data_IF_209654791384
#
_entry.id   IF_209654791384
#
_cell.length_a   1.000
_cell.length_b   1.000
_cell.length_c   1.000
_cell.angle_alpha   90.00
_cell.angle_beta   90.00
_cell.angle_gamma   90.00
#
_symmetry.space_group_name_H-M   'P 1'
#
loop_
_entity.id
_entity.type
_entity.pdbx_description
1 polymer ?
#
# COMPACT_ATOMS: atom_id res chain seq x y z
N UNK A 1 2.81 -11.33 -23.68
CA UNK A 1 3.96 -10.41 -24.13
C UNK A 1 5.13 -10.72 -22.86
N UNK A 2 5.06 -10.18 -21.93
CA UNK A 2 5.98 -10.01 -20.79
C UNK A 2 6.42 -11.76 -19.89
N UNK A 3 5.47 -12.31 -20.03
CA UNK A 3 5.39 -13.59 -19.10
C UNK A 3 6.45 -14.32 -20.59
N UNK A 4 5.77 -14.34 -21.69
CA UNK A 4 6.59 -14.84 -22.88
C UNK A 4 7.83 -14.85 -23.04
N UNK A 5 8.67 -13.30 -22.72
CA UNK A 5 9.76 -13.01 -22.70
C UNK A 5 10.61 -13.53 -21.44
N UNK A 6 10.20 -13.15 -20.25
CA UNK A 6 10.76 -13.79 -19.27
C UNK A 6 10.76 -15.17 -19.39
N UNK A 7 10.02 -16.15 -19.98
CA UNK A 7 10.36 -17.44 -20.32
C UNK A 7 10.96 -17.88 -21.08
N UNK A 8 11.38 -17.25 -22.30
CA UNK A 8 12.43 -17.48 -22.80
C UNK A 8 13.67 -17.21 -22.70
N UNK A 9 14.03 -16.29 -21.91
CA UNK A 9 15.50 -15.96 -21.31
C UNK A 9 15.58 -16.77 -20.11
N UNK A 10 14.66 -17.55 -19.09
CA UNK A 10 14.60 -18.06 -17.40
C UNK A 10 15.85 -19.34 -17.55
N UNK A 11 15.52 -19.98 -18.51
CA UNK A 11 15.79 -21.76 -18.40
C UNK A 11 17.11 -21.64 -19.58
N UNK A 12 17.57 -20.44 -20.26
CA UNK A 12 18.80 -20.11 -20.79
C UNK A 12 20.18 -19.69 -20.46
N UNK A 13 21.05 -20.31 -20.38
CA UNK A 13 22.40 -19.59 -19.48
C UNK A 13 22.86 -18.49 -21.08
N UNK A 14 22.94 -19.08 -22.22
CA UNK A 14 23.34 -18.97 -23.36
C UNK A 14 22.41 -17.82 -23.92
N UNK A 15 21.18 -17.59 -23.86
CA UNK A 15 20.25 -16.87 -24.38
C UNK A 15 19.84 -15.37 -23.52
N UNK A 16 20.62 -15.50 -22.31
CA UNK A 16 21.20 -14.78 -21.08
C UNK A 16 22.21 -13.68 -21.43
N UNK A 17 23.34 -15.23 -21.52
CA UNK A 17 25.10 -14.29 -22.26
C UNK A 17 24.58 -13.26 -23.38
N UNK A 18 23.89 -13.79 -24.75
CA UNK A 18 23.39 -13.11 -25.85
C UNK A 18 22.81 -11.89 -25.80
N UNK A 19 22.25 -11.97 -24.78
CA UNK A 19 20.85 -10.91 -24.68
C UNK A 19 22.09 -10.17 -23.81
N UNK A 20 22.98 -9.66 -23.17
CA UNK A 20 24.09 -9.35 -22.68
C UNK A 20 24.97 -8.57 -23.66
N UNK A 21 25.41 -9.27 -24.68
CA UNK A 21 26.15 -8.55 -25.36
C UNK A 21 25.39 -7.53 -26.57
N UNK A 22 23.49 -7.84 -26.92
CA UNK A 22 22.92 -6.93 -27.28
C UNK A 22 22.83 -5.69 -26.12
N UNK A 23 22.55 -5.66 -25.08
CA UNK A 23 22.97 -4.60 -24.26
C UNK A 23 24.11 -3.63 -24.04
N UNK A 24 25.15 -4.33 -24.32
CA UNK A 24 25.82 -3.49 -24.04
C UNK A 24 26.17 -2.61 -25.83
N UNK A 25 25.94 -3.70 -27.01
CA UNK A 25 26.02 -2.60 -28.20
C UNK A 25 24.93 -1.26 -28.42
N UNK A 26 23.57 -1.93 -27.81
CA UNK A 26 22.65 -1.13 -27.89
C UNK A 26 22.80 0.58 -26.36
N UNK A 27 24.00 0.00 -25.89
CA UNK A 27 24.13 1.00 -24.55
C UNK A 27 22.89 0.75 -23.38
N UNK A 28 22.98 -0.04 -23.40
CA UNK A 28 22.00 0.05 -22.71
C UNK A 28 22.33 -0.64 -21.41
N UNK A 29 21.50 -0.61 -20.21
CA UNK A 29 21.85 -0.84 -18.79
C UNK A 29 21.71 -2.17 -18.57
N UNK A 30 23.04 -2.72 -18.26
CA UNK A 30 22.94 -4.50 -17.95
C UNK A 30 21.94 -5.45 -16.81
N UNK A 31 20.45 -5.58 -17.74
CA UNK A 31 19.66 -6.43 -16.69
C UNK A 31 19.08 -7.31 -17.38
N UNK A 32 18.75 -8.22 -16.17
CA UNK A 32 17.84 -9.19 -16.20
C UNK A 32 16.20 -8.92 -16.42
N UNK A 33 15.76 -9.76 -17.06
CA UNK A 33 14.50 -9.58 -17.15
C UNK A 33 13.41 -10.18 -16.06
N UNK A 34 12.74 -9.56 -15.40
CA UNK A 34 12.12 -9.42 -14.35
C UNK A 34 11.08 -10.64 -14.40
N UNK A 35 10.81 -11.37 -13.66
CA UNK A 35 9.39 -12.20 -13.76
C UNK A 35 8.41 -11.55 -13.12
N UNK A 36 7.26 -11.33 -13.71
CA UNK A 36 5.70 -11.03 -14.25
C UNK A 36 5.32 -11.56 -12.39
N UNK A 37 4.88 -10.65 -12.04
CA UNK A 37 3.78 -11.81 -10.80
C UNK A 37 2.47 -11.39 -10.96
N UNK A 38 2.09 -12.52 -10.50
CA UNK A 38 0.31 -12.77 -11.12
C UNK A 38 -0.16 -11.50 -9.93
N UNK A 39 0.27 -11.20 -8.45
CA UNK A 39 -1.00 -10.51 -8.32
C UNK A 39 -0.38 -9.32 -7.28
N UNK A 40 0.91 -8.90 -7.51
CA UNK A 40 1.48 -8.07 -6.81
C UNK A 40 1.63 -6.71 -7.78
N UNK A 41 1.29 -5.75 -7.85
CA UNK A 41 1.09 -4.18 -8.81
C UNK A 41 2.73 -3.66 -8.85
N UNK A 42 3.18 -3.82 -7.51
CA UNK A 42 4.85 -3.22 -7.50
C UNK A 42 5.84 -3.86 -8.35
N UNK A 43 5.55 -5.26 -8.36
CA UNK A 43 6.23 -6.21 -9.17
C UNK A 43 5.93 -5.85 -10.88
N UNK A 44 4.77 -5.58 -10.56
CA UNK A 44 4.39 -5.36 -12.50
C UNK A 44 4.78 -3.99 -12.91
N UNK A 45 4.81 -2.93 -12.05
CA UNK A 45 5.47 -1.92 -12.59
C UNK A 45 6.74 -1.76 -12.55
N UNK A 46 7.81 -2.50 -11.72
CA UNK A 46 8.85 -3.18 -12.51
C UNK A 46 9.18 -3.96 -13.46
N UNK A 47 8.11 -5.15 -13.74
CA UNK A 47 8.40 -5.88 -15.16
C UNK A 47 8.15 -4.59 -16.05
N UNK A 48 7.24 -3.71 -16.53
CA UNK A 48 7.01 -2.78 -17.48
C UNK A 48 7.37 -1.65 -17.58
N UNK A 49 8.67 -1.27 -16.38
CA UNK A 49 9.49 -0.33 -16.81
C UNK A 49 10.68 -0.82 -17.31
N UNK A 50 11.35 -2.38 -16.78
CA UNK A 50 12.24 -2.88 -17.11
C UNK A 50 11.92 -3.26 -18.58
N UNK A 51 10.79 -4.02 -19.15
CA UNK A 51 10.61 -3.88 -20.93
C UNK A 51 10.73 -2.97 -21.49
N UNK A 52 9.85 -1.66 -20.92
CA UNK A 52 10.08 -0.63 -21.56
C UNK A 52 11.85 0.19 -21.61
N UNK A 53 12.73 -0.07 -20.87
CA UNK A 53 13.97 0.51 -20.43
C UNK A 53 14.64 -0.16 -21.24
N UNK A 54 14.06 -1.72 -22.02
CA UNK A 54 15.06 -2.86 -22.63
C UNK A 54 14.55 -3.42 -24.00
N UNK A 55 13.45 -2.05 -24.64
CA UNK A 55 12.62 -2.33 -26.08
C UNK A 55 13.66 -2.73 -26.96
N UNK A 56 14.48 -2.01 -27.20
CA UNK A 56 14.90 -1.61 -28.76
C UNK A 56 15.79 -2.77 -28.58
N UNK A 57 16.71 -2.90 -27.10
CA UNK A 57 17.48 -3.76 -26.83
C UNK A 57 16.98 -5.49 -27.34
N UNK A 58 15.40 -5.80 -26.65
CA UNK A 58 14.63 -7.13 -27.13
C UNK A 58 14.10 -6.75 -28.46
N UNK A 59 13.80 -5.73 -28.85
CA UNK A 59 13.90 -5.75 -30.56
C UNK A 59 14.89 -6.19 -31.60
N UNK A 60 16.19 -5.52 -31.16
CA UNK A 60 16.84 -5.96 -31.75
C UNK A 60 17.27 -7.38 -31.92
N UNK A 61 17.29 -8.07 -30.36
CA UNK A 61 17.61 -9.44 -29.81
C UNK A 61 16.85 -10.32 -30.93
N UNK A 62 15.71 -10.16 -31.13
CA UNK A 62 14.88 -10.89 -31.45
C UNK A 62 14.47 -10.73 -33.07
N UNK A 63 14.56 -9.62 -33.85
CA UNK A 63 14.76 -9.28 -35.41
C UNK A 63 15.75 -10.29 -35.62
N UNK A 64 17.60 -10.83 -34.68
CA UNK A 64 18.22 -11.52 -35.24
C UNK A 64 17.48 -13.16 -35.00
N UNK A 65 16.76 -13.55 -34.07
CA UNK A 65 16.50 -14.72 -33.94
C UNK A 65 14.64 -15.11 -34.80
N UNK A 66 14.51 -14.57 -34.78
CA UNK A 66 12.65 -14.65 -35.55
C UNK A 66 12.79 -15.63 -36.42
N UNK A 67 13.74 -15.72 -37.40
CA UNK A 67 13.90 -16.22 -38.92
C UNK A 67 13.96 -18.06 -38.46
N UNK A 68 14.84 -17.96 -36.86
CA UNK A 68 15.78 -19.35 -36.58
C UNK A 68 14.58 -20.11 -35.43
N UNK A 69 14.22 -19.46 -34.94
CA UNK A 69 13.49 -19.68 -33.85
C UNK A 69 11.78 -19.40 -33.82
N UNK A 70 10.67 -20.60 -33.89
CA UNK A 70 9.34 -20.58 -33.88
C UNK A 70 9.32 -19.93 -32.64
N UNK A 71 9.71 -20.68 -31.55
CA UNK A 71 9.26 -19.73 -30.18
C UNK A 71 9.33 -18.51 -30.00
N UNK A 72 10.19 -17.61 -30.71
CA UNK A 72 10.08 -16.26 -30.64
C UNK A 72 9.12 -15.67 -31.88
N UNK A 73 8.35 -15.83 -32.54
CA UNK A 73 7.83 -15.04 -33.54
C UNK A 73 6.60 -14.25 -32.58
N UNK A 74 5.96 -14.90 -31.83
CA UNK A 74 5.11 -13.81 -31.16
C UNK A 74 5.29 -12.55 -30.75
N UNK A 75 6.55 -12.99 -30.10
CA UNK A 75 7.40 -11.84 -28.75
C UNK A 75 7.98 -10.77 -30.07
N UNK A 76 8.04 -11.29 -31.25
CA UNK A 76 9.14 -10.69 -32.67
C UNK A 76 7.94 -9.49 -33.00
N UNK A 77 6.56 -10.68 -33.04
CA UNK A 77 5.15 -9.73 -33.65
C UNK A 77 4.86 -8.45 -32.36
N UNK A 78 5.17 -9.01 -31.54
CA UNK A 78 4.39 -7.86 -30.48
C UNK A 78 5.55 -6.72 -30.06
N UNK A 79 6.63 -6.96 -30.31
CA UNK A 79 7.84 -6.14 -29.82
C UNK A 79 7.74 -4.54 -31.10
N UNK A 80 7.15 -5.72 -32.38
CA UNK A 80 7.49 -4.86 -33.77
C UNK A 80 5.65 -3.95 -33.69
N UNK A 81 4.85 -4.31 -32.93
CA UNK A 81 3.66 -3.53 -33.12
C UNK A 81 3.77 -2.28 -31.88
N UNK A 82 3.31 -1.10 -32.28
CA UNK A 82 3.02 0.21 -32.00
C UNK A 82 2.04 0.22 -31.41
N UNK A 83 1.15 -0.28 -30.99
CA UNK A 83 0.14 -0.41 -30.39
C UNK A 83 -0.02 -0.80 -29.03
N UNK A 84 0.93 -1.96 -29.38
CA UNK A 84 1.38 -2.87 -28.15
C UNK A 84 2.73 -2.02 -27.18
N UNK A 85 3.85 -1.03 -27.80
CA UNK A 85 4.47 -0.24 -27.25
C UNK A 85 3.71 1.20 -26.26
N UNK A 86 2.78 1.30 -26.87
CA UNK A 86 1.57 2.77 -26.66
C UNK A 86 1.29 1.66 -25.33
N UNK A 87 0.42 0.82 -25.16
CA UNK A 87 0.22 0.03 -24.20
C UNK A 87 1.01 -0.15 -22.74
N UNK A 88 2.27 -0.38 -23.13
CA UNK A 88 3.38 -1.12 -22.33
C UNK A 88 3.48 0.61 -21.53
N UNK A 89 3.27 1.74 -22.58
CA UNK A 89 3.32 3.52 -22.12
C UNK A 89 2.38 3.96 -21.34
N UNK A 90 1.23 3.31 -21.51
CA UNK A 90 0.04 3.50 -20.80
C UNK A 90 0.11 2.89 -19.33
N UNK A 91 0.89 1.48 -19.09
CA UNK A 91 0.92 0.86 -18.14
C UNK A 91 1.66 1.38 -17.22
N UNK A 92 2.92 2.13 -17.79
CA UNK A 92 4.32 2.63 -17.19
C UNK A 92 4.16 4.03 -16.35
N UNK A 93 2.68 4.54 -17.34
CA UNK A 93 2.37 5.72 -16.33
C UNK A 93 1.01 5.57 -15.58
N UNK A 94 0.35 4.37 -15.76
CA UNK A 94 -1.14 4.33 -14.61
C UNK A 94 -0.62 3.27 -13.26
N UNK A 95 0.58 2.51 -13.75
CA UNK A 95 0.68 1.43 -12.68
C UNK A 95 1.41 2.59 -11.51
N UNK A 96 2.21 3.20 -11.84
CA UNK A 96 2.80 3.85 -10.26
C UNK A 96 1.74 4.49 -9.52
N UNK A 97 0.67 5.21 -10.20
CA UNK A 97 -0.37 5.91 -9.29
C UNK A 97 -1.57 4.59 -8.40
N UNK A 98 -1.30 3.46 -8.70
CA UNK A 98 -1.54 2.03 -7.95
C UNK A 98 -0.30 2.12 -6.80
N UNK A 99 0.91 1.55 -7.02
CA UNK A 99 2.18 1.27 -6.07
C UNK A 99 2.30 2.13 -5.18
N UNK A 100 2.13 3.54 -5.80
CA UNK A 100 1.96 4.60 -4.61
C UNK A 100 1.19 4.91 -3.27
N UNK A 101 -0.29 4.41 -3.53
CA UNK A 101 -1.08 4.57 -2.78
C UNK A 101 -1.25 3.24 -2.03
N UNK A 102 -0.51 2.26 -2.57
CA UNK A 102 -0.03 0.45 -2.14
C UNK A 102 1.12 1.14 -0.71
N UNK A 103 1.93 1.42 -0.76
CA UNK A 103 3.02 2.02 -0.36
C UNK A 103 2.70 2.76 0.94
N UNK A 104 1.78 3.81 0.91
CA UNK A 104 1.25 4.39 1.59
C UNK A 104 0.97 3.16 2.67
N UNK A 105 0.14 2.54 2.13
CA UNK A 105 -0.54 1.33 3.27
C UNK A 105 0.16 0.17 3.28
N UNK A 106 1.61 0.01 2.97
CA UNK A 106 2.48 -0.61 3.62
C UNK A 106 3.42 -0.35 4.41
N UNK A 107 3.51 0.94 4.73
CA UNK A 107 4.38 2.31 5.81
C UNK A 107 3.78 1.25 7.44
N UNK A 108 4.96 1.40 8.22
CA UNK A 108 4.66 1.70 9.50
C UNK A 108 4.13 2.84 9.91
N UNK A 109 3.74 3.56 9.56
CA UNK A 109 3.16 5.41 9.58
C UNK A 109 1.44 5.08 10.43
N UNK A 110 1.17 5.73 10.97
CA UNK A 110 -0.34 5.41 11.83
C UNK A 110 -1.30 6.55 10.36
N UNK A 111 -1.79 5.89 10.32
CA UNK A 111 -2.32 6.20 8.72
C UNK A 111 -4.23 6.21 8.74
N UNK A 112 -4.78 5.65 9.50
CA UNK A 112 -6.36 5.75 9.69
C UNK A 112 -7.03 6.47 9.57
N UNK A 113 -6.10 7.96 10.16
CA UNK A 113 -6.68 9.21 9.82
C UNK A 113 -6.81 9.90 8.03
N UNK A 114 -6.12 9.78 7.25
CA UNK A 114 -5.57 9.69 6.08
C UNK A 114 -6.63 8.87 5.18
N UNK A 115 -6.41 7.27 5.76
CA UNK A 115 -7.55 6.40 4.73
C UNK A 115 -8.23 6.89 3.49
N UNK A 116 -9.04 7.22 4.28
CA UNK A 116 -10.63 8.07 3.73
C UNK A 116 -9.96 8.67 2.58
N UNK A 117 -9.44 9.84 3.16
CA UNK A 117 -8.84 11.01 2.39
C UNK A 117 -8.58 10.49 1.54
N UNK A 118 -7.42 9.76 1.19
CA UNK A 118 -6.30 9.20 0.48
C UNK A 118 -7.42 8.38 -0.73
N UNK A 119 -8.25 7.37 -0.27
CA UNK A 119 -8.93 6.39 -1.04
C UNK A 119 -9.54 7.33 -1.74
N UNK A 120 -10.62 8.14 -1.43
CA UNK A 120 -11.57 9.07 -1.83
C UNK A 120 -10.79 9.78 -3.05
N UNK A 121 -9.51 10.32 -2.87
CA UNK A 121 -8.88 11.29 -3.53
C UNK A 121 -8.37 10.08 -5.05
N UNK A 122 -7.98 9.34 -4.41
CA UNK A 122 -7.62 8.40 -5.57
C UNK A 122 -8.82 7.92 -6.88
N UNK A 123 -9.50 7.66 -5.97
CA UNK A 123 -10.77 6.74 -6.88
C UNK A 123 -11.11 8.34 -7.34
N UNK A 124 -11.57 9.35 -7.04
CA UNK A 124 -11.72 10.62 -8.15
C UNK A 124 -10.76 11.01 -9.07
N UNK A 125 -9.75 10.88 -8.54
CA UNK A 125 -8.81 10.66 -9.95
C UNK A 125 -8.62 9.68 -10.87
N UNK A 126 -8.84 8.59 -11.04
CA UNK A 126 -9.15 7.54 -11.54
C UNK A 126 -10.48 7.86 -12.24
N UNK A 127 -11.55 8.30 -11.48
CA UNK A 127 -12.78 8.73 -12.38
C UNK A 127 -12.41 9.99 -13.06
N UNK A 128 -12.31 10.75 -13.25
CA UNK A 128 -11.90 12.10 -13.71
C UNK A 128 -11.09 12.37 -15.04
N UNK A 129 -10.48 10.50 -15.58
CA UNK A 129 -9.73 10.30 -16.49
C UNK A 129 -10.84 9.88 -17.80
N UNK A 130 -11.83 9.34 -17.22
CA UNK A 130 -13.11 8.73 -18.07
C UNK A 130 -14.43 9.15 -17.75
N UNK A 131 -14.97 9.92 -16.70
CA UNK A 131 -16.17 10.66 -16.59
C UNK A 131 -15.87 12.32 -16.98
N UNK A 132 -16.66 12.28 -17.36
CA UNK A 132 -17.05 14.11 -17.32
C UNK A 132 -16.80 15.14 -15.63
N UNK A 133 -15.92 16.26 -15.94
CA UNK A 133 -15.22 16.40 -14.63
C UNK A 133 -16.56 17.17 -14.00
N UNK A 134 -17.57 17.58 -14.60
CA UNK A 134 -19.29 18.24 -14.41
C UNK A 134 -19.73 17.31 -13.12
N UNK A 135 -20.16 15.97 -13.81
CA UNK A 135 -20.97 14.62 -13.05
C UNK A 135 -20.09 14.01 -11.57
N UNK A 136 -18.31 14.23 -11.95
CA UNK A 136 -17.64 13.65 -10.67
C UNK A 136 -17.53 15.02 -9.75
N UNK A 137 -17.65 15.75 -9.66
CA UNK A 137 -17.77 17.26 -8.75
C UNK A 137 -19.02 17.28 -7.67
N UNK A 138 -20.18 17.32 -8.49
CA UNK A 138 -21.58 17.66 -8.25
C UNK A 138 -21.81 16.26 -7.70
N UNK A 139 -21.73 14.71 -8.16
CA UNK A 139 -22.32 13.90 -7.35
C UNK A 139 -21.72 13.35 -6.16
N UNK A 140 -22.18 12.39 -5.11
CA UNK A 140 -21.50 11.85 -3.80
C UNK A 140 -20.54 11.07 -4.43
N UNK A 141 -19.50 10.92 -4.04
CA UNK A 141 -18.00 9.81 -4.66
C UNK A 141 -18.85 8.38 -4.33
N UNK A 142 -19.36 8.16 -3.55
CA UNK A 142 -19.99 6.84 -2.93
C UNK A 142 -21.27 6.38 -4.15
N UNK A 143 -21.82 7.14 -4.63
CA UNK A 143 -22.80 7.24 -5.40
C UNK A 143 -22.42 6.63 -7.17
N UNK A 144 -21.33 7.34 -7.30
CA UNK A 144 -20.96 7.20 -8.63
C UNK A 144 -20.60 5.82 -9.12
N UNK A 145 -21.27 5.47 -10.56
CA UNK A 145 -21.32 4.20 -10.99
C UNK A 145 -19.92 4.25 -12.26
N UNK A 146 -18.84 3.83 -12.11
CA UNK A 146 -17.91 3.95 -13.07
C UNK A 146 -18.06 3.14 -14.84
N UNK A 147 -19.26 2.42 -14.52
CA UNK A 147 -20.02 1.37 -15.85
C UNK A 147 -20.92 2.21 -16.45
N UNK A 148 -21.49 3.36 -15.79
CA UNK A 148 -22.54 4.32 -17.08
C UNK A 148 -22.22 4.92 -17.75
N UNK A 149 -21.99 4.85 -19.27
CA UNK A 149 -21.39 5.40 -20.08
C UNK A 149 -22.44 6.48 -20.68
N UNK A 150 -23.26 6.85 -19.73
CA UNK A 150 -23.67 8.47 -20.49
C UNK A 150 -23.44 9.36 -19.55
N UNK A 151 -21.80 9.18 -18.48
CA UNK A 151 -21.32 9.99 -18.26
C UNK A 151 -19.49 9.93 -18.55
N UNK A 152 -19.34 9.22 -19.37
CA UNK A 152 -18.25 8.83 -20.07
C UNK A 152 -17.76 9.72 -21.16
N UNK A 153 -16.37 10.08 -21.00
CA UNK A 153 -16.08 11.08 -22.04
C UNK A 153 -15.85 10.15 -23.12
N UNK A 154 -15.32 10.82 -24.20
CA UNK A 154 -15.36 10.46 -25.67
C UNK A 154 -13.97 9.69 -25.98
N UNK A 155 -13.61 8.49 -26.71
CA UNK A 155 -12.26 7.94 -26.58
C UNK A 155 -11.46 8.98 -26.87
N UNK A 156 -11.36 9.59 -27.42
CA UNK A 156 -10.58 10.99 -28.05
C UNK A 156 -10.09 11.73 -27.29
N UNK A 157 -11.20 12.39 -26.31
CA UNK A 157 -11.13 13.21 -24.84
C UNK A 157 -10.45 12.08 -23.96
N UNK A 158 -10.13 10.82 -23.59
CA UNK A 158 -9.87 10.29 -22.80
C UNK A 158 -8.39 10.26 -22.69
N UNK A 159 -7.79 11.33 -21.49
CA UNK A 159 -6.30 11.20 -21.66
C UNK A 159 -5.04 9.88 -21.19
N UNK A 160 -4.58 9.35 -21.80
CA UNK A 160 -4.02 7.98 -21.42
C UNK A 160 -2.33 8.13 -21.05
N UNK A 161 -1.70 9.58 -20.81
CA UNK A 161 -0.26 9.85 -20.80
C UNK A 161 0.64 10.21 -22.30
N UNK A 162 1.50 11.11 -22.34
CA UNK A 162 2.08 11.79 -22.88
C UNK A 162 3.51 10.91 -24.12
N UNK A 163 3.81 9.47 -22.89
CA UNK A 163 4.51 8.44 -24.08
C UNK A 163 3.50 7.72 -24.91
N UNK A 164 1.91 7.43 -24.34
CA UNK A 164 1.03 6.76 -25.39
C UNK A 164 1.42 7.90 -26.45
N UNK A 165 0.62 9.28 -26.24
CA UNK A 165 0.61 10.20 -27.41
C UNK A 165 1.96 10.24 -28.13
N UNK A 166 2.89 9.87 -27.80
CA UNK A 166 4.05 10.03 -28.96
C UNK A 166 3.88 8.91 -29.42
N UNK A 167 4.04 7.93 -29.06
CA UNK A 167 3.98 6.38 -29.85
C UNK A 167 2.68 6.22 -30.84
N UNK A 168 1.68 7.35 -30.48
CA UNK A 168 -0.09 7.03 -31.77
C UNK A 168 0.33 8.02 -33.09
N UNK A 169 1.14 9.08 -32.12
CA UNK A 169 1.63 9.97 -33.91
C UNK A 169 2.47 9.35 -34.83
N UNK A 170 2.74 8.15 -34.54
CA UNK A 170 3.75 7.11 -35.33
C UNK A 170 2.57 6.14 -35.90
N UNK A 171 1.19 6.24 -35.87
CA UNK A 171 0.67 5.09 -36.09
C UNK A 171 -0.43 5.82 -37.12
N UNK A 172 -0.19 5.17 -38.38
CA UNK A 172 -1.27 5.92 -39.62
C UNK A 172 -3.21 5.21 -39.04
N UNK A 173 -3.40 4.27 -38.76
CA UNK A 173 -4.12 3.33 -38.55
C UNK A 173 -5.21 3.99 -37.26
N UNK A 174 -6.06 4.88 -37.81
CA UNK A 174 -7.11 4.68 -36.69
C UNK A 174 -8.06 4.40 -36.06
N UNK A 175 -8.52 3.18 -36.80
CA UNK A 175 -9.34 2.14 -35.65
C UNK A 175 -8.22 1.32 -34.70
N UNK A 176 -6.88 0.96 -34.94
CA UNK A 176 -5.98 0.45 -33.97
C UNK A 176 -5.80 1.60 -32.96
N UNK A 177 -5.70 3.00 -33.30
CA UNK A 177 -5.58 4.02 -32.08
C UNK A 177 -7.19 3.35 -31.26
N UNK A 178 -8.26 3.46 -31.40
CA UNK A 178 -9.83 4.19 -31.30
C UNK A 178 -9.66 1.97 -30.24
N UNK A 179 -9.44 1.32 -30.80
CA UNK A 179 -8.72 0.01 -30.35
C UNK A 179 -7.95 0.13 -28.76
N UNK A 180 -7.14 0.84 -28.95
CA UNK A 180 -5.72 0.98 -27.23
C UNK A 180 -6.95 2.32 -26.52
N UNK A 181 -7.51 2.95 -27.41
CA UNK A 181 -8.06 3.76 -26.27
C UNK A 181 -9.24 3.15 -25.74
N UNK A 182 -10.14 1.80 -26.02
CA UNK A 182 -11.10 1.28 -25.74
C UNK A 182 -10.78 0.33 -24.88
N UNK A 183 -9.39 -0.76 -24.62
CA UNK A 183 -8.38 -1.37 -24.08
C UNK A 183 -8.14 0.01 -22.68
N UNK A 184 -7.52 0.66 -23.15
CA UNK A 184 -6.81 1.19 -22.15
C UNK A 184 -8.35 2.64 -20.68
N UNK A 185 -9.46 2.25 -21.78
CA UNK A 185 -10.89 2.90 -20.80
C UNK A 185 -11.31 1.88 -20.00
N UNK A 186 -11.12 1.02 -20.32
CA UNK A 186 -11.80 -0.57 -19.87
C UNK A 186 -10.86 -0.72 -19.00
N UNK A 187 -9.74 -0.90 -18.86
CA UNK A 187 -8.46 -0.35 -17.72
C UNK A 187 -8.82 0.05 -16.61
N UNK A 188 -9.31 1.13 -16.83
CA UNK A 188 -9.26 2.06 -16.21
C UNK A 188 -10.69 2.28 -14.89
N UNK A 189 -11.67 1.45 -16.12
CA UNK A 189 -13.19 1.54 -15.48
C UNK A 189 -13.24 -0.02 -14.87
N UNK A 190 -12.39 -1.21 -15.04
CA UNK A 190 -12.03 -2.02 -13.89
C UNK A 190 -11.14 -1.75 -13.03
N UNK A 191 -10.59 -0.54 -12.84
CA UNK A 191 -9.70 -0.51 -11.52
C UNK A 191 -10.36 0.14 -10.90
N UNK A 192 -11.58 0.95 -10.74
CA UNK A 192 -12.15 1.84 -10.00
C UNK A 192 -13.41 0.92 -9.75
N UNK A 193 -13.67 0.12 -10.59
CA UNK A 193 -14.70 -1.38 -10.04
C UNK A 193 -14.15 -2.06 -8.57
N UNK A 194 -12.48 -2.25 -9.36
CA UNK A 194 -12.10 -2.91 -8.08
C UNK A 194 -11.43 -2.46 -6.92
N UNK A 195 -11.85 -0.92 -6.82
CA UNK A 195 -11.51 0.11 -5.75
C UNK A 195 -13.01 -0.16 -4.82
N UNK A 196 -13.91 -0.19 -5.58
CA UNK A 196 -15.60 0.06 -4.95
C UNK A 196 -15.82 -1.28 -4.52
N UNK A 197 -14.87 -2.53 -4.78
CA UNK A 197 -15.34 -3.71 -4.11
C UNK A 197 -14.58 -4.34 -2.98
N UNK A 198 -13.42 -3.64 -3.13
CA UNK A 198 -12.42 -3.55 -1.86
C UNK A 198 -12.53 -2.09 -0.34
N UNK A 199 -13.07 -1.18 -0.88
CA UNK A 199 -13.19 -0.02 0.00
C UNK A 199 -14.63 0.23 -0.08
N UNK A 200 -14.83 0.39 1.09
CA UNK A 200 -16.51 1.08 0.96
C UNK A 200 -16.12 2.82 1.05
N UNK A 201 -16.66 3.23 0.09
CA UNK A 201 -17.03 5.01 0.03
C UNK A 201 -17.89 5.35 1.48
N UNK A 202 -18.58 5.00 1.39
CA UNK A 202 -19.98 5.18 2.27
C UNK A 202 -19.72 4.53 3.83
N UNK A 203 -18.75 4.48 4.01
CA UNK A 203 -17.89 3.75 5.35
C UNK A 203 -18.40 5.24 6.65
N UNK A 204 -19.28 5.21 7.56
CA UNK A 204 -19.15 6.28 8.34
C UNK A 204 -18.12 6.63 9.00
N UNK A 205 -17.76 5.23 9.88
CA UNK A 205 -16.46 5.38 10.70
C UNK A 205 -15.18 5.40 10.19
N UNK A 206 -14.87 5.44 8.88
CA UNK A 206 -13.79 5.85 8.52
C UNK A 206 -13.51 7.11 8.13
N UNK A 207 -15.00 7.67 7.13
CA UNK A 207 -15.38 9.28 7.00
C UNK A 207 -14.91 10.17 8.25
N UNK A 208 -15.92 9.84 9.29
CA UNK A 208 -15.93 10.48 10.51
C UNK A 208 -14.29 10.76 11.36
N UNK A 209 -13.80 9.03 10.96
CA UNK A 209 -12.10 9.46 12.03
C UNK A 209 -11.40 10.14 11.11
N UNK A 210 -11.89 10.20 9.63
CA UNK A 210 -11.25 11.08 8.93
C UNK A 210 -11.10 12.53 9.13
N UNK A 211 -12.18 13.56 9.83
CA UNK A 211 -12.03 14.19 10.37
C UNK A 211 -10.67 14.89 11.13
N UNK A 212 -10.86 13.66 11.69
CA UNK A 212 -9.62 13.71 13.31
C UNK A 212 -8.03 13.91 13.05
N UNK A 213 -7.24 14.20 11.55
CA UNK A 213 -6.56 13.99 10.86
C UNK A 213 -5.70 15.57 11.08
N UNK A 214 -4.61 15.30 12.09
CA UNK A 214 -3.75 16.14 12.97
C UNK A 214 -3.27 17.69 11.90
N UNK A 215 -3.62 17.71 10.84
CA UNK A 215 -3.77 18.82 9.84
C UNK A 215 -5.36 19.48 9.28
N UNK A 216 -5.98 19.24 10.14
CA UNK A 216 -7.27 19.23 10.44
C UNK A 216 -7.87 20.10 11.56
N UNK A 217 -7.06 18.82 12.47
CA UNK A 217 -7.46 19.12 13.99
C UNK A 217 -6.82 20.83 14.49
N UNK A 218 -5.44 20.64 13.33
CA UNK A 218 -4.89 22.62 14.53
C UNK A 218 -5.49 23.17 13.02
N UNK A 219 -6.39 22.82 12.13
CA UNK A 219 -6.77 24.20 11.27
C UNK A 219 -7.97 24.77 11.66
N UNK A 220 -8.36 25.80 11.07
CA UNK A 220 -9.98 26.60 10.67
C UNK A 220 -11.02 25.53 10.54
N UNK A 221 -10.72 23.96 10.26
CA UNK A 221 -11.76 23.03 9.60
C UNK A 221 -11.91 21.99 10.97
N UNK A 222 -11.56 22.53 12.06
CA UNK A 222 -11.07 21.51 13.42
C UNK A 222 -13.12 21.39 13.12
N UNK A 223 -13.24 20.13 13.60
CA UNK A 223 -14.41 19.51 14.37
C UNK A 223 -14.85 20.34 16.07
N UNK A 224 -16.04 20.86 15.86
CA UNK A 224 -16.27 21.57 17.45
C UNK A 224 -16.34 20.33 18.19
N UNK A 225 -16.75 19.24 18.38
CA UNK A 225 -16.75 17.81 19.29
C UNK A 225 -16.68 17.07 18.26
N UNK A 226 -16.15 16.14 19.21
CA UNK A 226 -15.93 14.35 18.95
C UNK A 226 -16.88 13.59 19.66
N UNK A 227 -18.52 14.17 19.31
CA UNK A 227 -19.24 13.58 19.86
C UNK A 227 -19.81 12.42 18.32
N UNK A 228 -19.54 12.60 17.43
CA UNK A 228 -19.72 11.73 16.39
C UNK A 228 -19.78 10.53 16.68
N UNK A 229 -18.55 10.56 17.22
CA UNK A 229 -17.82 9.11 17.28
C UNK A 229 -18.29 8.23 18.62
N UNK A 230 -18.81 9.37 19.34
CA UNK A 230 -19.16 8.25 20.21
C UNK A 230 -20.36 7.15 19.87
N UNK A 231 -21.45 6.87 18.71
CA UNK A 231 -22.31 5.98 18.35
C UNK A 231 -21.44 5.07 17.74
N UNK A 232 -20.37 5.22 16.98
CA UNK A 232 -19.76 4.81 16.36
C UNK A 232 -18.85 3.84 16.48
N UNK A 233 -17.97 4.36 17.78
CA UNK A 233 -16.99 3.62 18.46
C UNK A 233 -17.30 2.45 20.06
N UNK A 234 -18.46 2.05 20.10
CA UNK A 234 -19.08 1.83 21.20
C UNK A 234 -18.63 1.20 22.22
N UNK A 235 -17.11 0.88 21.67
CA UNK A 235 -16.09 0.10 22.57
C UNK A 235 -14.96 1.32 23.03
N UNK A 236 -14.89 2.10 22.33
CA UNK A 236 -13.53 3.29 22.90
C UNK A 236 -14.33 4.32 23.37
N UNK A 237 -15.53 4.68 22.87
CA UNK A 237 -15.98 5.89 23.44
C UNK A 237 -16.37 5.59 25.05
N UNK A 238 -16.54 6.29 26.13
CA UNK A 238 -16.94 6.69 27.45
C UNK A 238 -18.57 6.11 27.10
N UNK A 239 -18.97 5.31 28.64
CA UNK A 239 -20.85 4.86 28.04
C UNK A 239 -21.13 5.57 29.20
N UNK A 240 -20.97 6.71 29.88
CA UNK A 240 -22.20 7.87 30.80
C UNK A 240 -21.52 9.19 29.73
N UNK A 241 -23.02 9.08 30.12
CA UNK A 241 -22.62 10.99 29.42
C UNK A 241 -22.01 12.17 30.36
N UNK A 242 -21.65 11.91 31.16
CA UNK A 242 -20.46 12.78 32.24
C UNK A 242 -19.43 12.63 31.76
N UNK A 243 -18.69 11.28 31.19
CA UNK A 243 -17.34 10.68 30.72
C UNK A 243 -17.27 11.64 29.37
N UNK A 244 -18.20 11.50 28.22
CA UNK A 244 -18.42 11.85 27.09
C UNK A 244 -18.25 13.43 27.21
N UNK A 245 -18.66 13.76 28.38
CA UNK A 245 -18.98 15.48 28.34
C UNK A 245 -17.19 15.89 28.74
N UNK A 246 -16.71 15.43 29.37
CA UNK A 246 -15.00 15.54 30.10
C UNK A 246 -14.29 15.51 29.37
N UNK A 247 -14.56 14.44 28.21
CA UNK A 247 -13.29 14.39 26.90
C UNK A 247 -14.13 15.41 25.90
N UNK A 248 -15.49 15.50 25.75
CA UNK A 248 -15.49 16.68 24.95
C UNK A 248 -14.74 18.20 25.31
N UNK A 249 -14.88 18.67 26.48
CA UNK A 249 -14.54 19.53 27.16
C UNK A 249 -12.97 19.51 27.25
N UNK A 250 -12.22 18.76 27.37
CA UNK A 250 -10.97 17.99 26.89
C UNK A 250 -10.82 18.65 25.72
N UNK A 251 -11.66 18.11 24.67
CA UNK A 251 -11.40 18.61 22.80
C UNK A 251 -11.45 19.90 22.97
N UNK A 252 -12.54 20.66 23.12
CA UNK A 252 -12.76 21.77 23.03
C UNK A 252 -11.43 23.17 23.64
N UNK A 253 -10.74 22.34 25.20
CA UNK A 253 -9.74 22.98 25.50
C UNK A 253 -8.54 23.22 24.86
N UNK A 254 -8.16 21.51 24.11
CA UNK A 254 -7.13 21.44 23.28
C UNK A 254 -6.24 22.80 22.32
N UNK A 255 -7.22 23.82 21.60
CA UNK A 255 -6.46 24.44 21.25
C UNK A 255 -5.54 25.84 21.49
N UNK A 256 -5.92 26.02 22.99
CA UNK A 256 -5.37 26.49 24.38
C UNK A 256 -3.51 26.42 24.37
N UNK A 257 -3.46 25.26 24.26
CA UNK A 257 -2.16 24.88 24.04
C UNK A 257 -1.53 23.93 23.00
N UNK A 258 -1.88 24.60 21.79
CA UNK A 258 -1.18 24.75 20.74
C UNK A 258 -0.12 24.64 20.71
N UNK A 259 0.56 26.49 21.06
CA UNK A 259 1.87 26.55 21.00
C UNK A 259 3.10 25.22 21.74
N UNK A 260 2.90 24.29 22.66
CA UNK A 260 3.31 23.84 23.50
C UNK A 260 3.84 22.61 23.01
N UNK A 261 3.06 22.41 21.90
CA UNK A 261 2.78 21.54 20.96
C UNK A 261 3.57 21.39 20.03
N UNK A 262 4.40 19.73 19.47
CA UNK A 262 5.16 19.75 18.18
C UNK A 262 4.19 19.22 16.84
N UNK A 263 3.30 20.06 16.14
CA UNK A 263 2.42 20.07 15.15
C UNK A 263 3.09 18.92 13.95
N UNK A 264 4.69 18.88 13.79
CA UNK A 264 5.28 18.23 12.42
C UNK A 264 5.46 16.68 13.06
N UNK A 265 4.68 16.04 14.31
CA UNK A 265 5.31 14.77 14.79
C UNK A 265 4.00 13.68 14.42
N UNK A 266 4.20 12.57 14.19
CA UNK A 266 3.11 11.25 13.96
C UNK A 266 2.11 11.71 14.55
N UNK A 267 0.99 11.29 14.07
CA UNK A 267 -0.18 11.59 14.94
C UNK A 267 -0.28 10.60 16.39
N UNK A 268 0.47 9.45 16.38
CA UNK A 268 0.49 8.78 18.40
C UNK A 268 1.53 9.82 18.98
N UNK A 269 2.66 10.02 18.50
CA UNK A 269 3.74 11.39 18.78
C UNK A 269 3.07 12.42 19.92
N UNK A 270 2.01 13.00 18.52
CA UNK A 270 1.30 14.05 18.88
C UNK A 270 0.55 13.96 20.18
N UNK A 271 -0.53 12.23 20.57
CA UNK A 271 -1.36 12.90 21.17
C UNK A 271 -0.61 11.97 22.47
N UNK A 272 0.65 11.39 22.76
CA UNK A 272 1.47 11.23 23.32
C UNK A 272 1.95 12.17 24.30
N UNK A 273 1.94 13.34 23.40
CA UNK A 273 2.63 14.77 24.06
C UNK A 273 1.00 15.62 24.81
N UNK A 274 0.64 15.77 24.30
CA UNK A 274 -1.23 16.47 24.86
C UNK A 274 -1.36 15.54 26.12
N UNK A 275 -0.98 14.23 26.46
CA UNK A 275 -1.32 13.20 27.57
C UNK A 275 -0.39 13.88 28.57
N UNK A 276 0.98 14.10 28.41
CA UNK A 276 2.10 14.40 28.52
C UNK A 276 1.60 16.14 29.82
N UNK A 277 1.40 17.12 28.81
CA UNK A 277 1.32 18.13 29.61
C UNK A 277 0.39 18.23 30.70
N UNK A 278 1.22 19.12 31.74
CA UNK A 278 0.98 18.96 33.03
C UNK A 278 0.39 20.32 33.77
N UNK A 279 -0.72 19.94 34.38
CA UNK A 279 -0.96 21.39 34.98
C UNK A 279 -0.44 22.07 36.28
N UNK A 280 0.30 22.73 35.96
CA UNK A 280 1.21 23.40 36.67
C UNK A 280 0.42 24.08 38.28
N UNK A 281 -1.10 24.13 37.97
CA UNK A 281 -1.80 24.47 39.68
C UNK A 281 -2.24 23.67 40.33
N UNK A 282 -2.15 22.11 40.10
CA UNK A 282 -2.87 21.12 40.44
C UNK A 282 -2.00 19.97 40.89
N UNK A 283 -1.31 19.97 41.45
CA UNK A 283 0.06 18.69 41.84
C UNK A 283 -0.44 17.44 41.51
N UNK A 284 0.24 16.97 40.51
CA UNK A 284 -0.66 15.64 40.20
C UNK A 284 -1.27 15.18 38.85
N UNK A 285 -1.94 16.38 38.41
CA UNK A 285 -3.07 16.27 37.38
C UNK A 285 -2.71 16.91 36.06
N UNK A 286 -2.96 15.90 35.36
CA UNK A 286 -2.48 16.29 33.39
C UNK A 286 -3.72 17.51 33.22
N UNK A 287 -3.49 18.08 31.91
CA UNK A 287 -4.86 18.63 31.20
C UNK A 287 -5.47 18.27 30.54
N UNK A 288 -5.20 16.81 29.89
CA UNK A 288 -5.79 16.11 29.41
C UNK A 288 -5.61 14.64 29.84
N UNK A 289 -6.85 13.77 30.16
CA UNK A 289 -6.73 12.37 30.75
C UNK A 289 -7.50 11.64 30.20
N UNK A 290 -8.64 12.10 29.69
CA UNK A 290 -9.28 11.35 28.36
C UNK A 290 -8.93 11.24 27.52
N UNK A 291 -8.90 12.06 26.59
CA UNK A 291 -9.09 12.52 24.91
C UNK A 291 -7.46 12.26 24.52
N UNK A 292 -6.22 11.85 25.27
CA UNK A 292 -5.22 11.33 24.49
C UNK A 292 -5.37 9.77 24.18
N UNK A 293 -5.98 9.32 25.54
CA UNK A 293 -6.09 8.03 25.46
C UNK A 293 -7.29 7.16 24.30
N UNK A 294 -8.23 7.95 24.56
CA UNK A 294 -9.37 8.20 23.42
C UNK A 294 -8.53 8.42 21.66
N UNK A 295 -7.89 8.89 21.40
CA UNK A 295 -7.92 9.33 20.69
C UNK A 295 -6.04 8.50 20.16
N UNK A 296 -5.69 7.96 20.61
CA UNK A 296 -4.34 6.69 20.86
C UNK A 296 -5.16 5.85 20.40
N UNK A 297 -6.00 5.39 21.11
CA UNK A 297 -6.65 3.78 20.75
C UNK A 297 -7.81 3.87 19.62
N UNK A 298 -8.09 5.44 18.95
CA UNK A 298 -8.79 5.16 17.53
C UNK A 298 -7.48 4.63 16.35
N UNK A 299 -6.08 5.45 16.97
CA UNK A 299 -5.49 5.49 15.86
C UNK A 299 -5.09 3.88 16.28
N UNK A 300 -5.32 2.79 17.25
CA UNK A 300 -4.85 1.50 17.19
C UNK A 300 -5.54 1.00 16.24
N UNK A 301 -6.34 0.91 15.65
CA UNK A 301 -7.01 0.19 15.11
C UNK A 301 -6.83 -0.22 14.11
N UNK A 302 -7.04 -1.54 13.63
CA UNK A 302 -6.28 -1.51 12.03
C UNK A 302 -6.88 -1.40 10.78
N UNK A 303 -6.13 -1.02 9.98
CA UNK A 303 -6.21 -0.15 9.04
C UNK A 303 -5.51 -0.99 7.70
N UNK A 304 -4.49 -1.42 8.00
CA UNK A 304 -4.08 -1.86 6.84
C UNK A 304 -3.76 -3.59 6.79
N UNK A 305 -3.24 -4.60 6.40
CA UNK A 305 -3.14 -5.73 6.38
C UNK A 305 -1.30 -5.78 6.74
N UNK A 306 -0.44 -5.16 6.36
CA UNK A 306 0.70 -4.80 6.28
C UNK A 306 1.57 -5.52 7.49
N UNK A 307 1.07 -4.91 8.74
CA UNK A 307 1.71 -5.62 10.10
C UNK A 307 1.49 -7.09 9.60
N UNK A 308 0.39 -7.96 9.47
CA UNK A 308 0.50 -9.57 9.09
C UNK A 308 1.07 -9.86 7.91
N UNK A 309 1.70 -9.20 6.89
CA UNK A 309 1.72 -9.16 5.65
C UNK A 309 3.93 -9.35 6.15
N UNK A 310 3.96 -8.39 7.34
CA UNK A 310 5.71 -8.35 7.78
C UNK A 310 5.44 -9.68 8.91
N UNK A 311 4.78 -10.06 9.03
CA UNK A 311 4.59 -11.47 10.12
C UNK A 311 4.91 -12.26 9.54
N UNK A 312 4.04 -12.61 8.29
CA UNK A 312 4.28 -13.60 7.44
C UNK A 312 5.60 -13.82 6.92
N UNK A 313 6.04 -12.75 6.38
CA UNK A 313 7.52 -12.43 5.74
C UNK A 313 8.20 -13.26 6.78
N UNK A 314 8.15 -13.14 8.05
CA UNK A 314 9.53 -13.43 9.00
C UNK A 314 9.07 -15.02 9.19
N UNK A 315 8.29 -15.33 9.10
CA UNK A 315 7.88 -16.56 9.67
C UNK A 315 8.31 -17.53 8.32
N UNK A 316 7.89 -16.96 7.24
CA UNK A 316 8.98 -17.65 6.31
C UNK A 316 10.22 -17.44 6.00
N UNK A 317 11.26 -16.56 6.85
CA UNK A 317 12.44 -16.48 7.06
C UNK A 317 12.86 -17.47 8.10
N UNK A 318 11.79 -17.67 8.98
CA UNK A 318 11.76 -18.98 10.17
C UNK A 318 11.96 -20.19 9.95
N UNK A 319 10.84 -20.56 8.34
CA UNK A 319 10.56 -21.61 8.10
C UNK A 319 11.01 -21.63 6.43
N UNK A 320 12.20 -21.89 6.68
CA UNK A 320 13.13 -22.03 5.54
C UNK A 320 12.91 -23.71 4.82
N UNK A 321 13.02 -23.76 3.76
CA UNK A 321 13.08 -25.09 2.86
C UNK A 321 13.47 -26.16 3.99
N UNK A 322 14.79 -25.92 4.32
CA UNK A 322 15.42 -26.75 5.16
C UNK A 322 14.61 -27.17 6.63
N UNK A 323 13.92 -26.14 7.24
CA UNK A 323 13.42 -26.08 8.35
C UNK A 323 11.86 -25.86 8.44
N UNK A 324 11.27 -26.72 7.80
CA UNK A 324 10.03 -26.45 7.29
C UNK A 324 8.68 -26.92 8.66
N UNK A 325 9.42 -28.25 9.34
CA UNK A 325 8.06 -28.63 10.45
C UNK A 325 8.78 -27.81 11.95
N UNK A 326 8.28 -26.83 11.83
CA UNK A 326 8.23 -26.17 13.07
C UNK A 326 7.13 -26.36 14.19
N UNK A 327 7.07 -26.55 14.65
CA UNK A 327 5.06 -26.53 15.83
C UNK A 327 5.33 -24.78 16.00
N UNK A 328 3.73 -24.64 15.59
CA UNK A 328 3.29 -23.02 16.38
C UNK A 328 3.63 -22.63 17.19
N UNK A 329 4.29 -23.09 18.29
CA UNK A 329 4.60 -23.02 19.60
C UNK A 329 6.00 -22.32 19.36
N UNK A 330 7.14 -23.05 18.76
CA UNK A 330 8.36 -22.67 18.21
C UNK A 330 8.21 -21.17 17.46
N UNK A 331 7.54 -21.24 16.79
CA UNK A 331 7.49 -20.03 15.42
C UNK A 331 7.23 -18.74 16.63
N UNK A 332 5.95 -19.03 17.07
CA UNK A 332 5.44 -18.37 17.88
C UNK A 332 6.55 -17.61 18.91
N UNK A 333 7.47 -18.83 19.75
CA UNK A 333 8.60 -18.30 20.45
C UNK A 333 9.58 -17.42 20.06
N UNK A 334 10.07 -18.36 18.56
CA UNK A 334 11.23 -17.30 17.85
C UNK A 334 10.00 -15.99 17.47
N UNK A 335 9.14 -15.84 17.00
CA UNK A 335 8.63 -14.28 16.70
C UNK A 335 8.46 -13.38 17.62
N UNK A 336 8.44 -13.99 18.90
CA UNK A 336 8.56 -13.18 20.43
C UNK A 336 9.93 -12.68 20.53
N UNK A 337 10.37 -13.90 20.52
CA UNK A 337 12.22 -13.22 20.90
C UNK A 337 12.81 -11.86 20.30
N UNK A 338 12.28 -12.41 18.90
CA UNK A 338 13.01 -11.52 18.17
C UNK A 338 12.46 -9.63 18.00
N UNK A 339 11.29 -10.04 18.17
CA UNK A 339 10.23 -8.58 18.69
C UNK A 339 10.86 -7.97 20.32
N UNK A 340 11.36 -9.07 21.28
CA UNK A 340 11.84 -8.45 22.15
C UNK A 340 13.03 -8.03 22.17
N UNK A 341 14.21 -8.78 21.39
CA UNK A 341 15.01 -8.41 20.81
C UNK A 341 15.08 -7.25 20.13
N UNK A 342 14.44 -6.81 19.09
CA UNK A 342 13.95 -5.10 18.47
C UNK A 342 13.88 -4.41 19.35
N UNK A 343 13.06 -4.50 20.37
CA UNK A 343 12.37 -3.40 21.59
C UNK A 343 13.62 -3.26 22.12
N UNK A 344 13.96 -4.24 22.77
CA UNK A 344 15.19 -3.96 23.95
C UNK A 344 16.70 -3.68 22.99
N UNK A 345 16.94 -3.62 22.15
CA UNK A 345 18.17 -3.52 21.27
C UNK A 345 18.05 -3.31 20.16
N UNK A 346 18.88 -2.79 19.12
CA UNK A 346 18.72 -2.35 17.98
C UNK A 346 18.65 -3.38 16.69
N UNK A 347 19.28 -4.72 17.27
CA UNK A 347 19.70 -6.26 16.99
C UNK A 347 19.95 -6.55 18.37
N UNK A 348 20.45 -7.93 17.78
CA UNK A 348 21.22 -9.08 18.47
C UNK A 348 22.45 -8.77 18.79
N UNK A 349 23.11 -7.45 18.88
CA UNK A 349 24.83 -6.98 19.51
C UNK A 349 24.11 -6.59 20.52
N UNK A 350 23.36 -5.46 20.17
CA UNK A 350 23.04 -4.58 20.92
C UNK A 350 21.93 -5.04 22.08
N UNK A 351 21.38 -6.02 22.09
CA UNK A 351 20.44 -6.64 23.28
C UNK A 351 21.38 -7.05 24.55
N UNK A 352 21.38 -6.73 25.54
CA UNK A 352 21.61 -6.54 27.15
C UNK A 352 20.21 -7.49 27.90
N UNK A 353 20.54 -9.00 28.04
CA UNK A 353 19.10 -9.68 28.48
C UNK A 353 19.51 -9.32 30.14
N UNK A 354 18.61 -9.08 30.67
CA UNK A 354 18.11 -8.78 31.90
C UNK A 354 18.78 -9.51 32.60
N UNK A 355 19.04 -9.13 34.20
CA UNK A 355 18.89 -10.75 34.97
C UNK A 355 18.07 -11.26 35.30
N UNK A 356 16.81 -11.04 35.07
CA UNK A 356 15.95 -11.79 34.97
C UNK A 356 15.46 -12.74 33.95
N UNK A 357 15.72 -12.76 32.92
CA UNK A 357 16.31 -13.61 31.82
C UNK A 357 16.92 -13.93 31.87
N UNK A 358 18.37 -14.00 32.42
CA UNK A 358 19.77 -14.80 32.40
C UNK A 358 19.45 -15.76 33.48
N UNK A 359 18.34 -15.37 34.74
CA UNK A 359 18.12 -16.28 35.18
C UNK A 359 17.43 -17.57 34.77
N UNK A 360 16.42 -17.28 34.15
CA UNK A 360 15.87 -18.21 33.32
C UNK A 360 16.10 -18.73 32.81
N UNK A 361 17.23 -18.77 32.27
CA UNK A 361 18.61 -20.30 31.61
C UNK A 361 19.17 -21.14 32.95
N UNK A 362 18.57 -21.66 33.33
CA UNK A 362 18.55 -22.96 34.14
C UNK A 362 17.73 -24.41 33.86
N UNK A 363 17.98 -25.26 35.04
CA UNK A 363 17.41 -26.68 34.57
C UNK A 363 16.05 -27.01 34.08
N UNK A 364 15.16 -25.93 34.66
CA UNK A 364 13.91 -25.86 34.28
C UNK A 364 13.37 -25.64 32.81
N UNK A 365 14.54 -25.07 32.03
CA UNK A 365 13.95 -24.01 30.69
C UNK A 365 12.68 -25.09 29.80
N UNK A 366 13.39 -26.57 30.05
CA UNK A 366 12.61 -27.65 29.17
C UNK A 366 11.19 -28.30 29.79
N UNK A 367 11.27 -27.66 31.25
CA UNK A 367 10.42 -29.09 31.93
C UNK A 367 9.01 -28.73 32.50
N UNK A 368 8.73 -27.40 31.30
CA UNK A 368 7.16 -26.67 31.44
C UNK A 368 6.44 -27.23 30.09
N UNK A 369 7.05 -28.58 28.81
CA UNK A 369 6.70 -28.76 28.26
C UNK A 369 5.94 -29.96 27.98
N UNK A 370 5.56 -30.46 29.07
CA UNK A 370 4.81 -31.94 29.62
C UNK A 370 3.18 -31.81 29.39
N UNK A 371 2.93 -30.39 29.86
CA UNK A 371 1.09 -30.31 30.28
C UNK A 371 0.40 -30.11 28.45
N UNK A 372 1.21 -29.83 27.45
CA UNK A 372 -0.04 -29.53 25.96
C UNK A 372 0.31 -30.39 25.30
N UNK A 373 0.85 -31.07 25.44
CA UNK A 373 0.75 -32.65 24.00
C UNK A 373 -0.62 -33.03 23.99
N UNK A 374 -1.43 -33.42 24.92
CA UNK A 374 -2.90 -33.98 24.81
C UNK A 374 -3.89 -33.23 24.50
N UNK A 375 -3.85 -32.12 23.74
CA UNK A 375 -4.87 -31.52 23.42
C UNK A 375 -5.38 -31.03 21.57
N UNK A 376 -4.43 -31.65 21.10
CA UNK A 376 -4.35 -31.38 19.41
C UNK A 376 -4.27 -32.14 18.69
N UNK A 377 -5.07 -33.55 19.35
CA UNK A 377 -5.44 -34.48 18.15
C UNK A 377 -7.18 -34.18 17.99
N UNK A 378 -7.82 -33.48 17.37
CA UNK A 378 -9.13 -34.20 16.58
C UNK A 378 -9.25 -32.72 15.33
#
# INVERSE_FOLDING_TARGET
MARNIYNYFKSSSKRQSELKEFQYFAEADVHKILRPAQTRWLSLNAVVQRILEQWDVLRLYFNSKWLEESECHDIHACLNDPIIKAYYYFLAWMLPKFTTLNSCFQSESILITKLHGKMTAFYKELLLLVLHRNYVNSAPIETIDPMTEINHKDLKDIYLGLGVQKELDSVENEERKLTLRKMCKNFIIRACVGLRKRYCFNDKIMTEIAKFDLEKVISDDREESVSSLFPLLPRIAPTSIQHQQELDDEWRKLPLYYKDLDLSQPPDVFWHQVAELRDQHREGNTYFQHLPKFMLAILSLPHSNAECERVFSRVNDIKTKKRNKLLTKSIKGNLLSQQAIQRHGKNCVDFNPTHAMIAKHNNDMYKNIETIILSDSD
#
